data_IF_901889685928
#
_entry.id   IF_901889685928
#
_cell.length_a   1.000
_cell.length_b   1.000
_cell.length_c   1.000
_cell.angle_alpha   90.00
_cell.angle_beta   90.00
_cell.angle_gamma   90.00
#
_symmetry.space_group_name_H-M   'P 1'
#
loop_
_entity.id
_entity.type
_entity.pdbx_description
1 polymer ?
#
# COMPACT_ATOMS: atom_id res chain seq x y z
N UNK A 1 1.27 38.58 -12.52
CA UNK A 1 0.33 37.54 -12.28
C UNK A 1 1.20 36.63 -11.15
N UNK A 2 0.22 36.92 -9.80
CA UNK A 2 0.24 35.79 -8.77
C UNK A 2 0.88 34.64 -8.68
N UNK A 3 1.66 34.05 -8.65
CA UNK A 3 1.92 32.49 -8.79
C UNK A 3 1.14 32.21 -7.08
N UNK A 4 0.36 31.01 -7.19
CA UNK A 4 -0.10 30.28 -5.97
C UNK A 4 1.19 29.46 -5.59
N UNK A 5 2.12 30.06 -4.39
CA UNK A 5 2.63 28.89 -3.58
C UNK A 5 1.85 27.21 -3.92
N UNK A 6 2.39 26.41 -4.41
CA UNK A 6 2.06 24.99 -4.02
C UNK A 6 2.84 24.72 -2.18
N UNK A 7 1.47 24.44 -1.62
CA UNK A 7 1.63 24.33 -0.33
C UNK A 7 2.18 23.14 -0.34
N UNK A 8 3.16 22.81 0.84
CA UNK A 8 4.01 21.48 0.70
C UNK A 8 3.69 20.37 1.55
N UNK A 9 3.42 19.32 0.78
CA UNK A 9 2.33 18.18 0.93
C UNK A 9 3.56 17.67 2.13
N UNK A 10 2.92 17.87 3.68
CA UNK A 10 3.40 17.24 4.85
C UNK A 10 3.05 15.67 4.59
N UNK A 11 4.50 14.99 4.52
CA UNK A 11 4.72 13.44 4.70
C UNK A 11 4.81 13.51 6.04
N UNK A 12 3.71 12.22 6.31
CA UNK A 12 4.10 12.18 7.73
C UNK A 12 5.28 11.04 7.71
N UNK A 13 6.03 11.72 8.68
CA UNK A 13 7.22 10.41 9.00
C UNK A 13 6.74 9.37 9.54
N UNK A 14 6.62 8.27 8.77
CA UNK A 14 6.40 7.15 9.27
C UNK A 14 7.71 6.45 9.67
N UNK A 15 7.89 6.21 11.35
CA UNK A 15 9.48 5.53 11.72
C UNK A 15 9.19 3.90 11.20
N UNK A 16 9.92 3.71 10.47
CA UNK A 16 9.29 2.16 9.99
C UNK A 16 11.29 1.69 10.26
N UNK A 17 11.31 0.79 11.24
CA UNK A 17 11.92 -0.26 11.85
C UNK A 17 13.06 -0.47 10.63
N UNK A 18 13.82 -0.37 11.58
CA UNK A 18 15.37 -0.54 10.67
C UNK A 18 15.37 -1.75 10.33
N UNK A 19 14.65 -3.39 10.60
CA UNK A 19 14.76 -4.63 9.99
C UNK A 19 13.55 -4.95 9.01
N UNK A 20 12.69 -3.62 8.61
CA UNK A 20 11.92 -3.81 7.50
C UNK A 20 12.67 -3.94 6.25
N UNK A 21 13.57 -2.45 6.84
CA UNK A 21 14.77 -1.86 5.35
C UNK A 21 15.12 -3.20 5.12
N UNK A 22 15.89 -3.64 6.22
CA UNK A 22 17.04 -4.73 5.88
C UNK A 22 15.99 -5.74 5.15
N UNK A 23 14.69 -6.29 5.61
CA UNK A 23 14.18 -7.25 4.64
C UNK A 23 13.72 -7.24 3.02
N UNK A 24 13.37 -6.03 3.23
CA UNK A 24 13.24 -5.31 1.99
C UNK A 24 14.39 -5.27 0.84
N UNK A 25 15.39 -4.88 1.42
CA UNK A 25 16.50 -4.12 1.01
C UNK A 25 17.61 -5.59 1.16
N UNK A 26 17.54 -6.84 0.43
CA UNK A 26 18.72 -7.82 0.84
C UNK A 26 19.85 -7.01 0.56
N UNK A 27 20.40 -6.34 -0.11
CA UNK A 27 21.87 -5.63 -0.62
C UNK A 27 21.64 -4.82 -1.12
N UNK A 28 22.68 -4.09 -1.84
CA UNK A 28 22.59 -2.72 -2.63
C UNK A 28 21.91 -2.97 -3.89
N UNK A 29 21.06 -1.97 -3.71
CA UNK A 29 20.04 -1.93 -5.09
C UNK A 29 20.32 -0.55 -6.29
N UNK A 30 20.18 -0.77 -7.55
CA UNK A 30 20.25 0.67 -7.75
C UNK A 30 18.73 1.38 -7.30
N UNK A 31 18.80 2.52 -7.75
CA UNK A 31 17.40 3.65 -7.96
C UNK A 31 16.28 3.13 -8.40
N UNK A 32 16.68 2.52 -9.46
CA UNK A 32 15.18 1.52 -10.41
C UNK A 32 14.91 -0.46 -9.41
N UNK A 33 15.91 -0.54 -9.07
CA UNK A 33 15.71 -1.63 -7.84
C UNK A 33 14.47 -1.50 -6.95
N UNK A 34 15.02 -0.18 -6.15
CA UNK A 34 14.24 0.09 -4.39
C UNK A 34 12.87 0.79 -5.12
N UNK A 35 12.82 1.24 -6.15
CA UNK A 35 11.59 1.97 -6.72
C UNK A 35 10.74 0.56 -7.08
N UNK A 36 11.34 -0.55 -7.71
CA UNK A 36 10.62 -1.69 -7.94
C UNK A 36 10.46 -2.79 -7.01
N UNK A 37 11.01 -2.56 -6.00
CA UNK A 37 10.56 -3.13 -4.27
C UNK A 37 9.49 -2.24 -3.82
N UNK A 38 9.16 -1.44 -3.63
CA UNK A 38 8.50 -0.48 -2.97
C UNK A 38 7.11 -0.52 -4.05
N UNK A 39 7.26 -0.48 -4.96
CA UNK A 39 5.88 -0.71 -5.81
C UNK A 39 5.05 -2.08 -5.82
N UNK A 40 5.58 -2.74 -5.76
CA UNK A 40 5.63 -4.48 -5.01
C UNK A 40 4.79 -4.71 -4.19
N UNK A 41 5.73 -3.78 -2.87
CA UNK A 41 5.32 -3.62 -1.41
C UNK A 41 3.65 -3.05 -1.21
N UNK A 42 3.65 -1.48 -2.46
CA UNK A 42 2.35 -1.04 -2.11
C UNK A 42 1.27 -1.73 -2.99
N UNK A 43 1.70 -2.78 -4.10
CA UNK A 43 0.83 -3.26 -4.77
C UNK A 43 -0.01 -4.76 -3.71
N UNK A 44 0.76 -4.95 -2.83
CA UNK A 44 0.84 -6.43 -1.80
C UNK A 44 -0.17 -5.65 -1.01
N UNK A 45 0.35 -4.25 -0.19
CA UNK A 45 -0.22 -3.77 1.29
C UNK A 45 -1.78 -3.59 0.83
N UNK A 46 -2.38 -3.05 -0.23
CA UNK A 46 -3.24 -2.84 -0.91
C UNK A 46 -4.43 -3.74 -1.36
N UNK A 47 -3.92 -4.53 -2.07
CA UNK A 47 -4.23 -6.05 -2.29
C UNK A 47 -4.49 -6.90 -0.84
N UNK A 48 -4.53 -6.71 -0.07
CA UNK A 48 -4.26 -6.96 1.12
C UNK A 48 -5.22 -6.54 1.96
N UNK A 49 -4.94 -5.09 2.12
CA UNK A 49 -6.44 -4.20 2.89
C UNK A 49 -7.67 -4.92 1.76
N UNK A 50 -7.69 -4.54 0.63
CA UNK A 50 -9.06 -4.62 -0.18
C UNK A 50 -9.37 -5.87 0.13
N UNK A 51 -9.02 -7.08 -0.38
CA UNK A 51 -9.03 -9.00 -0.02
C UNK A 51 -9.52 -8.87 1.41
N UNK A 52 -9.55 -8.23 2.40
CA UNK A 52 -9.59 -7.82 3.65
C UNK A 52 -11.04 -7.82 4.10
N UNK A 53 -10.88 -6.34 3.44
CA UNK A 53 -12.21 -5.49 3.08
C UNK A 53 -13.39 -6.23 2.34
N UNK A 54 -13.05 -7.32 1.37
CA UNK A 54 -13.92 -7.97 0.78
C UNK A 54 -14.05 -9.10 1.32
N UNK A 55 -13.51 -9.80 2.80
CA UNK A 55 -14.03 -10.57 3.31
C UNK A 55 -14.71 -10.39 3.97
N UNK A 56 -14.79 -8.91 4.75
CA UNK A 56 -15.44 -8.74 5.54
C UNK A 56 -17.19 -8.06 5.30
N UNK A 57 -17.12 -7.87 3.91
CA UNK A 57 -18.05 -7.21 3.59
C UNK A 57 -19.08 -8.79 2.64
N UNK A 58 -18.39 -9.81 2.44
CA UNK A 58 -18.79 -11.56 1.84
C UNK A 58 -19.17 -12.00 3.48
N UNK A 59 -18.93 -11.73 4.26
CA UNK A 59 -19.43 -12.37 5.93
C UNK A 59 -20.48 -11.33 6.48
N UNK A 60 -21.11 -10.04 6.23
CA UNK A 60 -22.02 -9.64 6.82
C UNK A 60 -23.16 -10.27 6.23
N UNK A 61 -24.43 -10.17 6.92
CA UNK A 61 -25.43 -10.62 6.51
C UNK A 61 -26.14 -9.90 5.24
N UNK A 62 -25.96 -8.56 5.36
CA UNK A 62 -26.63 -7.78 4.10
C UNK A 62 -25.76 -7.84 2.98
N UNK A 63 -24.28 -7.90 3.37
CA UNK A 63 -22.92 -8.17 2.10
C UNK A 63 -23.24 -9.92 1.21
N UNK A 64 -23.18 -10.85 2.37
CA UNK A 64 -22.80 -11.89 1.70
C UNK A 64 -24.18 -12.64 0.91
N UNK A 65 -24.89 -12.64 1.41
CA UNK A 65 -26.75 -13.00 0.70
C UNK A 65 -26.73 -13.19 -0.97
N UNK A 66 -26.06 -14.18 -1.27
CA UNK A 66 -26.29 -14.39 -2.66
C UNK A 66 -24.96 -13.93 -3.60
N UNK A 67 -24.17 -13.46 -2.88
CA UNK A 67 -22.71 -12.63 -3.32
C UNK A 67 -21.36 -13.58 -3.20
N UNK A 68 -21.15 -13.71 -4.45
CA UNK A 68 -19.66 -14.62 -3.57
C UNK A 68 -18.56 -13.85 -4.61
N UNK A 69 -17.01 -14.11 -4.58
CA UNK A 69 -16.24 -13.83 -5.39
C UNK A 69 -15.86 -14.29 -6.91
N UNK A 70 -15.92 -13.02 -8.07
CA UNK A 70 -15.10 -13.59 -9.34
C UNK A 70 -13.86 -13.39 -8.92
N UNK A 71 -13.11 -14.73 -8.87
CA UNK A 71 -11.79 -14.02 -9.12
C UNK A 71 -11.31 -14.19 -10.77
#
# INVERSE_FOLDING_TARGET
MPRKKKTPVVTPAIDLPKEFLEKLIPGPMDAAGVEAVFQQLKKAVIERALGAELGLHLADAEGGSGNHRNG
#
